data_IF_603900868391
#
_entry.id   IF_603900868391
#
_cell.length_a   1.000
_cell.length_b   1.000
_cell.length_c   1.000
_cell.angle_alpha   90.00
_cell.angle_beta   90.00
_cell.angle_gamma   90.00
#
_symmetry.space_group_name_H-M   'P 1'
#
loop_
_entity.id
_entity.type
_entity.pdbx_description
1 polymer ?
#
# COMPACT_ATOMS: atom_id res chain seq x y z
N UNK A 1 29.03 0.78 7.53
CA UNK A 1 28.42 1.21 8.29
C UNK A 1 27.80 -0.40 9.15
N UNK A 2 28.38 -1.12 10.12
CA UNK A 2 27.44 -1.86 11.06
C UNK A 2 25.82 -1.75 10.90
N UNK A 3 25.25 -0.77 11.34
CA UNK A 3 23.87 -0.42 11.79
C UNK A 3 23.37 -1.01 9.94
N UNK A 4 23.56 -0.04 8.86
CA UNK A 4 23.03 -0.62 7.66
C UNK A 4 22.73 -2.33 7.29
N UNK A 5 23.77 -2.97 7.68
CA UNK A 5 24.52 -4.25 7.18
C UNK A 5 23.03 -5.02 8.14
N UNK A 6 23.29 -4.91 9.70
CA UNK A 6 22.31 -5.28 10.24
C UNK A 6 20.26 -5.14 10.30
N UNK A 7 20.21 -3.49 9.77
CA UNK A 7 19.15 -3.41 9.14
C UNK A 7 18.87 -3.96 7.96
N UNK A 8 19.48 -4.13 7.13
CA UNK A 8 19.80 -4.75 5.84
C UNK A 8 19.71 -6.31 5.87
N UNK A 9 20.03 -7.13 7.07
CA UNK A 9 19.40 -8.46 6.94
C UNK A 9 18.32 -8.28 8.09
N UNK A 10 18.04 -7.49 8.36
CA UNK A 10 16.03 -7.15 9.20
C UNK A 10 15.36 -7.45 7.98
N UNK A 11 15.66 -6.16 7.26
CA UNK A 11 14.72 -5.88 6.23
C UNK A 11 14.52 -7.05 4.99
N UNK A 12 15.68 -7.76 4.75
CA UNK A 12 15.94 -9.18 4.07
C UNK A 12 15.00 -9.92 4.61
N UNK A 13 14.84 -10.27 5.79
CA UNK A 13 14.59 -11.38 6.37
C UNK A 13 12.64 -11.74 6.73
N UNK A 14 12.52 -13.08 6.23
CA UNK A 14 11.09 -13.62 5.54
C UNK A 14 10.09 -13.17 6.90
N UNK A 15 10.86 -13.22 7.72
CA UNK A 15 9.97 -12.60 9.07
C UNK A 15 9.30 -11.26 9.27
N UNK A 16 9.78 -10.24 8.34
CA UNK A 16 9.69 -8.72 8.74
C UNK A 16 8.49 -9.06 6.95
N UNK A 17 8.75 -9.52 6.32
CA UNK A 17 7.76 -10.08 4.61
C UNK A 17 6.60 -10.58 5.54
N UNK A 18 6.56 -11.38 6.45
CA UNK A 18 5.27 -12.49 7.19
C UNK A 18 4.19 -11.47 7.83
N UNK A 19 5.32 -10.73 8.95
CA UNK A 19 4.71 -10.60 9.50
C UNK A 19 3.54 -8.86 8.78
N UNK A 20 4.60 -8.15 7.44
CA UNK A 20 3.53 -7.26 6.95
C UNK A 20 2.84 -8.18 6.19
N UNK A 21 2.56 -9.11 5.85
CA UNK A 21 1.54 -10.21 5.21
C UNK A 21 0.45 -9.99 5.75
N UNK A 22 0.54 -10.52 7.17
CA UNK A 22 -0.37 -10.55 7.99
C UNK A 22 -1.07 -9.53 8.19
N UNK A 23 -0.61 -8.35 8.88
CA UNK A 23 -0.95 -7.14 8.78
C UNK A 23 -2.10 -6.85 7.71
N UNK A 24 -1.46 -7.08 6.35
CA UNK A 24 -2.18 -6.84 5.11
C UNK A 24 -3.82 -7.79 4.96
N UNK A 25 -3.53 -9.12 5.41
CA UNK A 25 -4.50 -9.71 5.42
C UNK A 25 -5.53 -9.16 6.74
N UNK A 26 -5.17 -8.87 7.69
CA UNK A 26 -5.93 -8.27 9.02
C UNK A 26 -6.65 -7.12 8.32
N UNK A 27 -5.53 -6.02 7.59
CA UNK A 27 -6.50 -5.01 7.01
C UNK A 27 -7.46 -5.55 5.92
N UNK A 28 -7.60 -6.17 5.21
CA UNK A 28 -8.61 -6.84 4.12
C UNK A 28 -9.37 -7.06 4.76
N UNK A 29 -9.35 -8.32 5.87
CA UNK A 29 -10.58 -8.00 6.86
C UNK A 29 -11.45 -7.54 7.63
N UNK A 30 -10.95 -6.02 8.47
CA UNK A 30 -10.90 -4.81 8.31
C UNK A 30 -11.78 -4.77 7.43
N UNK A 31 -11.49 -3.97 6.11
CA UNK A 31 -12.40 -3.87 5.29
C UNK A 31 -13.70 -4.25 4.50
N UNK A 32 -13.73 -5.88 4.87
CA UNK A 32 -14.73 -6.57 4.56
C UNK A 32 -15.81 -6.87 5.55
N UNK A 33 -15.48 -6.05 7.12
CA UNK A 33 -16.46 -5.78 8.29
C UNK A 33 -17.15 -4.87 8.26
N UNK A 34 -16.70 -3.71 7.11
CA UNK A 34 -17.34 -2.54 6.77
C UNK A 34 -18.70 -2.78 6.09
N UNK A 35 -19.26 -2.58 7.19
CA UNK A 35 -21.42 -2.33 6.41
C UNK A 35 -21.88 -1.32 6.41
N UNK A 36 -22.66 -1.64 5.34
CA UNK A 36 -23.86 -0.14 5.11
C UNK A 36 -24.61 -0.22 6.07
N UNK A 37 -25.53 1.10 7.05
CA UNK A 37 -25.74 1.78 8.36
C UNK A 37 -24.89 0.97 9.83
N UNK A 38 -23.93 0.96 9.77
CA UNK A 38 -22.74 0.42 11.01
C UNK A 38 -23.39 1.33 11.96
N UNK A 39 -23.50 0.65 13.34
CA UNK A 39 -23.08 1.38 14.84
C UNK A 39 -21.74 2.13 14.89
N UNK A 40 -21.94 3.20 15.23
CA UNK A 40 -20.83 4.39 15.83
C UNK A 40 -19.70 3.97 15.65
N UNK A 41 -19.81 2.87 16.83
CA UNK A 41 -18.29 2.36 17.84
C UNK A 41 -17.67 1.68 16.71
N UNK A 42 -18.30 0.68 16.36
CA UNK A 42 -18.04 -0.52 15.21
C UNK A 42 -16.88 0.39 13.85
N UNK A 43 -17.39 2.11 13.53
CA UNK A 43 -17.04 2.87 12.29
C UNK A 43 -15.85 3.38 13.09
N UNK A 44 -15.95 3.73 14.61
CA UNK A 44 -14.55 4.37 15.33
C UNK A 44 -13.37 3.20 15.08
N UNK A 45 -14.00 2.09 15.51
CA UNK A 45 -12.98 1.44 15.88
C UNK A 45 -12.65 0.52 14.50
N UNK A 46 -12.88 0.91 13.12
CA UNK A 46 -12.52 0.15 11.94
C UNK A 46 -11.41 1.65 11.58
N UNK A 47 -12.02 3.01 11.94
CA UNK A 47 -11.19 3.60 11.61
C UNK A 47 -9.97 4.11 12.45
N UNK A 48 -9.59 3.35 13.49
CA UNK A 48 -8.66 3.27 14.51
C UNK A 48 -7.69 2.25 13.76
N UNK A 49 -8.42 1.20 13.71
CA UNK A 49 -7.57 -0.12 13.25
C UNK A 49 -6.79 0.51 11.41
N UNK A 50 -7.53 1.37 10.87
CA UNK A 50 -6.70 1.50 9.75
C UNK A 50 -5.97 2.62 9.79
N UNK A 51 -5.92 3.17 10.64
CA UNK A 51 -4.74 4.09 11.16
C UNK A 51 -3.19 3.49 11.72
N UNK A 52 -3.48 2.39 12.63
CA UNK A 52 -2.69 1.75 12.92
C UNK A 52 -1.90 1.12 11.86
N UNK A 53 -2.84 0.34 10.85
CA UNK A 53 -1.89 -0.09 9.71
C UNK A 53 -1.44 0.45 8.69
N UNK A 54 -1.81 1.85 8.51
CA UNK A 54 -1.25 2.83 7.93
C UNK A 54 0.34 3.00 8.63
N UNK A 55 0.15 4.01 9.75
CA UNK A 55 1.56 3.70 10.78
C UNK A 55 2.27 2.70 10.55
N UNK A 56 1.88 1.21 10.66
CA UNK A 56 2.85 0.39 10.32
C UNK A 56 3.45 0.05 9.04
N UNK A 57 2.76 0.84 7.83
CA UNK A 57 3.16 0.05 6.68
C UNK A 57 3.94 1.57 6.00
N UNK A 58 4.03 2.78 6.65
CA UNK A 58 4.86 3.99 7.02
C UNK A 58 6.04 3.41 7.75
N UNK A 59 6.17 3.16 8.73
CA UNK A 59 7.26 2.48 9.42
C UNK A 59 8.59 1.67 8.54
N UNK A 60 7.43 0.60 7.79
CA UNK A 60 8.14 -0.13 6.85
C UNK A 60 8.53 0.40 5.96
N UNK A 61 8.09 1.17 5.34
CA UNK A 61 8.56 1.66 3.75
C UNK A 61 10.11 3.16 4.43
N UNK A 62 9.69 3.61 5.64
CA UNK A 62 10.59 4.35 6.11
C UNK A 62 12.23 2.98 6.97
N UNK A 63 12.10 2.04 7.26
CA UNK A 63 12.43 1.22 7.54
C UNK A 63 13.70 0.43 6.03
N UNK A 64 12.83 0.42 5.32
CA UNK A 64 13.14 -0.05 4.01
C UNK A 64 13.82 1.11 3.34
N UNK A 65 13.80 2.23 3.06
CA UNK A 65 14.37 3.23 2.60
C UNK A 65 15.67 3.17 3.47
N UNK A 66 15.62 3.48 4.53
CA UNK A 66 16.81 3.47 5.33
C UNK A 66 17.87 2.79 5.55
N UNK A 67 17.22 0.97 5.23
CA UNK A 67 18.13 -0.12 4.89
C UNK A 67 18.87 -0.23 3.83
N UNK A 68 18.39 0.10 2.04
CA UNK A 68 18.76 0.49 1.14
C UNK A 68 19.22 1.88 0.64
N UNK A 69 18.94 2.51 1.47
CA UNK A 69 19.53 4.25 0.63
C UNK A 69 18.53 4.41 -0.06
N UNK A 70 18.63 5.66 -0.49
CA UNK A 70 18.02 6.96 -1.35
C UNK A 70 17.75 6.31 -2.40
N UNK A 71 19.28 6.09 -3.32
CA UNK A 71 18.89 5.68 -4.95
C UNK A 71 19.03 4.38 -5.06
N UNK A 72 18.79 3.42 -3.80
CA UNK A 72 19.16 1.63 -4.10
C UNK A 72 17.44 1.30 -4.04
N UNK A 73 16.53 2.24 -3.30
CA UNK A 73 14.71 1.97 -2.36
C UNK A 73 14.30 2.94 -3.83
N UNK A 74 14.15 3.67 -4.54
CA UNK A 74 13.74 4.33 -5.62
C UNK A 74 13.96 3.95 -7.07
N UNK A 75 15.20 2.97 -7.48
CA UNK A 75 15.24 1.75 -8.13
C UNK A 75 14.75 1.05 -8.50
N UNK A 76 13.95 0.00 -7.71
CA UNK A 76 13.16 -0.89 -7.35
C UNK A 76 11.68 -0.69 -7.15
N UNK A 77 11.07 -1.03 -8.58
CA UNK A 77 9.92 -1.14 -8.87
C UNK A 77 8.62 -1.05 -7.69
N UNK A 78 9.02 -2.51 -6.81
CA UNK A 78 8.44 -2.73 -6.10
C UNK A 78 8.57 -1.93 -4.61
N UNK A 79 9.11 -1.40 -4.77
CA UNK A 79 9.37 -0.17 -2.71
C UNK A 79 9.34 1.07 -3.76
N UNK A 80 8.69 1.63 -4.73
CA UNK A 80 7.85 2.80 -5.72
C UNK A 80 6.71 2.46 -5.53
N UNK A 81 6.15 1.03 -5.97
CA UNK A 81 4.44 0.98 -5.31
C UNK A 81 4.23 0.95 -4.26
N UNK A 82 5.30 0.16 -3.23
CA UNK A 82 4.82 0.17 -2.04
C UNK A 82 4.89 1.66 -0.98
N UNK A 83 6.25 2.65 -1.51
CA UNK A 83 5.51 4.06 -0.88
C UNK A 83 4.69 4.65 -1.67
N UNK A 84 3.96 4.80 -3.19
CA UNK A 84 2.80 4.97 -3.17
C UNK A 84 1.88 4.14 -2.68
N UNK A 85 1.42 2.96 -2.42
CA UNK A 85 0.47 2.84 -1.72
C UNK A 85 0.13 4.06 -0.02
N UNK A 86 1.61 3.69 0.50
CA UNK A 86 1.72 4.59 1.74
C UNK A 86 1.21 5.90 1.91
N UNK A 87 1.68 6.71 0.75
CA UNK A 87 1.27 7.78 0.33
C UNK A 87 -0.43 7.96 -0.17
N UNK A 88 -0.74 6.89 -1.00
CA UNK A 88 -2.35 7.43 -1.17
C UNK A 88 -3.19 6.66 0.04
N UNK A 89 -2.76 5.91 1.08
CA UNK A 89 -3.26 5.67 2.23
C UNK A 89 -3.27 6.98 3.19
N UNK A 90 -2.37 7.81 3.21
CA UNK A 90 -2.54 8.75 4.14
C UNK A 90 -2.90 10.01 3.50
N UNK A 91 -3.09 10.21 2.24
CA UNK A 91 -3.96 11.23 1.53
C UNK A 91 -5.55 10.63 1.77
N UNK A 92 -5.63 9.59 1.51
CA UNK A 92 -7.14 8.89 1.94
C UNK A 92 -7.47 9.23 3.39
N UNK A 93 -6.58 9.28 4.01
CA UNK A 93 -6.81 9.78 5.74
C UNK A 93 -7.25 11.07 5.68
N UNK A 94 -6.28 11.54 5.27
CA UNK A 94 -5.95 13.21 5.34
C UNK A 94 -7.30 13.78 4.91
N UNK A 95 -7.96 13.37 3.75
CA UNK A 95 -8.93 13.80 2.65
C UNK A 95 -10.38 13.60 3.50
N UNK A 96 -10.48 12.44 4.33
CA UNK A 96 -11.40 12.30 5.15
C UNK A 96 -11.68 13.11 6.30
N UNK A 97 -10.39 13.42 7.55
CA UNK A 97 -10.68 14.02 8.15
C UNK A 97 -11.02 15.36 7.52
N UNK A 98 -10.26 15.87 6.80
CA UNK A 98 -10.27 17.06 6.37
C UNK A 98 -12.00 17.71 5.81
N UNK A 99 -12.56 16.47 5.44
CA UNK A 99 -14.14 16.74 4.71
C UNK A 99 -14.76 16.50 6.05
N UNK A 100 -14.56 15.84 7.63
CA UNK A 100 -15.36 16.13 9.15
C UNK A 100 -15.01 17.33 9.64
N UNK A 101 -13.53 18.12 9.63
CA UNK A 101 -13.43 18.92 10.35
C UNK A 101 -13.42 20.49 9.87
N UNK A 102 -13.24 21.13 8.36
CA UNK A 102 -13.33 21.47 7.80
C UNK A 102 -14.32 22.36 7.23
N UNK A 103 -15.70 21.30 7.30
CA UNK A 103 -16.90 21.68 6.16
C UNK A 103 -16.59 21.66 4.66
N UNK A 104 -15.44 21.80 3.96
CA UNK A 104 -15.46 22.07 2.86
C UNK A 104 -15.95 21.03 2.01
N UNK A 105 -16.53 21.88 0.96
CA UNK A 105 -17.61 21.18 -0.13
C UNK A 105 -16.92 19.73 -0.91
N UNK A 106 -16.19 18.64 -0.54
CA UNK A 106 -15.25 18.21 -1.09
C UNK A 106 -16.29 16.68 -1.96
N UNK A 107 -16.13 16.91 -3.18
CA UNK A 107 -16.96 16.29 -4.31
C UNK A 107 -17.02 14.62 -3.60
N UNK A 108 -18.41 13.67 -3.42
CA UNK A 108 -18.50 12.67 -3.09
C UNK A 108 -17.70 11.54 -3.81
N UNK A 109 -17.14 12.22 -5.04
CA UNK A 109 -16.34 11.02 -5.74
C UNK A 109 -15.51 10.98 -5.37
N UNK A 110 -14.60 11.74 -5.02
CA UNK A 110 -13.16 11.89 -4.85
C UNK A 110 -12.99 10.74 -3.44
N UNK A 111 -14.04 11.59 -2.41
CA UNK A 111 -14.58 10.56 -1.16
C UNK A 111 -14.42 8.96 -1.66
N UNK A 112 -15.23 8.56 -2.76
CA UNK A 112 -15.28 7.17 -3.47
C UNK A 112 -14.29 6.65 -3.76
N UNK A 113 -14.03 7.62 -4.29
CA UNK A 113 -12.26 6.61 -4.87
C UNK A 113 -11.11 6.44 -4.03
N UNK A 114 -11.02 7.49 -3.00
CA UNK A 114 -10.07 7.45 -1.85
C UNK A 114 -10.46 6.23 -1.16
N UNK A 115 -11.73 5.57 -0.64
CA UNK A 115 -12.23 4.35 -0.36
C UNK A 115 -11.66 3.21 -1.09
N UNK A 116 -12.31 3.43 -2.81
CA UNK A 116 -11.66 2.25 -3.42
C UNK A 116 -9.28 1.82 -3.58
N UNK A 117 -8.92 3.27 -3.41
CA UNK A 117 -7.64 3.20 -3.03
C UNK A 117 -7.50 2.28 -2.26
N UNK A 118 -8.42 2.29 -0.93
CA UNK A 118 -7.39 1.27 0.02
C UNK A 118 -7.17 -0.14 -0.20
N UNK A 119 -8.04 -0.40 -1.52
CA UNK A 119 -7.70 -1.86 -2.09
C UNK A 119 -6.66 -2.11 -2.71
N UNK A 120 -5.85 -0.79 -2.89
CA UNK A 120 -4.54 -1.27 -3.72
C UNK A 120 -3.30 -1.62 -2.79
N UNK A 121 -3.66 -1.55 -1.09
CA UNK A 121 -2.60 -2.23 -0.19
C UNK A 121 -2.60 -3.94 -0.30
N UNK A 122 -3.85 -4.40 -1.26
CA UNK A 122 -3.57 -5.73 -1.33
C UNK A 122 -2.40 -5.90 -2.51
N UNK A 123 -2.21 -5.30 -3.34
CA UNK A 123 -1.02 -5.31 -4.19
C UNK A 123 -0.07 -5.61 -3.49
N UNK A 124 0.40 -5.43 -2.13
CA UNK A 124 2.04 -5.28 -1.22
C UNK A 124 2.17 -7.07 -1.29
N UNK A 125 0.49 -7.64 -1.36
CA UNK A 125 0.95 -9.36 -1.55
C UNK A 125 1.18 -9.25 -2.45
N UNK A 126 1.51 -9.17 -3.73
CA UNK A 126 2.26 -9.55 -5.22
C UNK A 126 3.55 -9.76 -4.87
N UNK A 127 4.24 -8.61 -4.31
CA UNK A 127 5.69 -8.54 -4.01
C UNK A 127 6.17 -10.14 -3.06
N UNK A 128 5.11 -10.31 -2.93
CA UNK A 128 5.76 -11.72 -1.22
C UNK A 128 5.54 -13.03 -2.41
N UNK A 129 4.39 -13.17 -3.34
CA UNK A 129 4.03 -13.91 -4.26
C UNK A 129 5.42 -13.98 -5.68
N UNK A 130 6.46 -14.87 -5.34
CA UNK A 130 7.95 -14.72 -6.17
C UNK A 130 7.76 -15.28 -8.10
N UNK A 131 6.67 -15.92 -7.53
CA UNK A 131 6.03 -16.88 -8.75
C UNK A 131 4.80 -15.57 -10.07
N UNK A 132 4.17 -14.72 -8.90
CA UNK A 132 3.22 -13.91 -9.39
C UNK A 132 4.18 -12.68 -10.41
N UNK A 133 5.37 -12.23 -8.98
CA UNK A 133 6.15 -11.26 -9.90
C UNK A 133 7.17 -11.48 -10.87
N UNK A 134 6.95 -12.31 -11.08
CA UNK A 134 7.77 -13.39 -12.24
C UNK A 134 7.01 -13.21 -13.34
N UNK A 135 5.78 -13.57 -13.21
CA UNK A 135 4.19 -13.33 -14.12
C UNK A 135 4.25 -11.87 -14.58
N UNK A 136 3.68 -10.99 -13.55
CA UNK A 136 3.61 -9.46 -13.70
C UNK A 136 4.64 -8.93 -15.02
N UNK A 137 6.39 -9.60 -14.13
CA UNK A 137 7.41 -8.70 -14.56
C UNK A 137 7.33 -9.07 -16.25
N UNK A 138 6.89 -10.28 -16.79
CA UNK A 138 6.55 -11.15 -18.27
C UNK A 138 5.29 -10.29 -18.82
N UNK A 139 4.21 -10.18 -18.17
CA UNK A 139 3.29 -9.31 -18.71
C UNK A 139 3.68 -7.23 -19.02
N UNK A 140 4.59 -6.67 -18.11
CA UNK A 140 4.95 -5.60 -18.54
C UNK A 140 5.92 -5.46 -19.41
N UNK A 141 6.49 -6.42 -19.32
CA UNK A 141 8.02 -6.51 -20.54
C UNK A 141 6.87 -6.91 -21.97
N UNK A 142 5.89 -7.68 -22.00
CA UNK A 142 5.23 -7.67 -23.08
C UNK A 142 4.19 -6.70 -23.89
N UNK A 143 3.57 -6.02 -22.71
CA UNK A 143 2.84 -4.99 -22.83
C UNK A 143 3.07 -3.98 -24.09
N UNK A 144 4.37 -3.13 -23.92
CA UNK A 144 5.47 -2.16 -25.46
C UNK A 144 4.87 -2.84 -26.39
N UNK A 145 5.26 -4.43 -26.99
CA UNK A 145 4.78 -5.22 -28.28
C UNK A 145 3.97 -5.21 -28.17
N UNK A 146 2.58 -5.24 -27.65
CA UNK A 146 1.32 -5.97 -27.92
C UNK A 146 0.84 -4.23 -28.17
N UNK A 147 1.20 -3.24 -27.59
CA UNK A 147 1.11 -1.51 -27.97
C UNK A 147 1.39 -1.50 -29.73
N UNK A 148 2.76 -1.47 -29.89
CA UNK A 148 3.01 -1.55 -31.36
C UNK A 148 2.32 -2.29 -32.11
N UNK A 149 1.77 -3.76 -32.17
CA UNK A 149 0.99 -4.20 -33.04
C UNK A 149 -0.47 -3.62 -32.97
N UNK A 150 -0.96 -2.90 -32.20
CA UNK A 150 -2.39 -2.56 -32.05
C UNK A 150 -2.32 -0.82 -32.40
N UNK A 151 -0.95 -0.31 -32.50
CA UNK A 151 -0.90 0.52 -33.40
C UNK A 151 -0.97 0.38 -34.66
N UNK A 152 -0.42 -0.74 -35.27
CA UNK A 152 -0.69 -0.52 -37.12
C UNK A 152 -1.95 -1.39 -37.33
N UNK A 153 -3.05 -1.44 -36.89
CA UNK A 153 -4.25 -2.08 -37.18
C UNK A 153 -5.19 -0.71 -36.68
#
# INVERSE_FOLDING_TARGET
>A
SPTRLLIHKICTSHYLDLFITIVIGLNVITMSMEHYHQPKVLDEALKICNYIFTIIFVLESVFKLVAFGFRRFFKDRWNQLDLAIVLLSIMGITLEEIEVNASLPINPTIIRIMRVLRIARVLKLLKMAVGMRALLDTVIQALPQVGNLGLLF
#
